data_IF_719519372248
#
_entry.id   IF_719519372248
#
_cell.length_a   1.000
_cell.length_b   1.000
_cell.length_c   1.000
_cell.angle_alpha   90.00
_cell.angle_beta   90.00
_cell.angle_gamma   90.00
#
_symmetry.space_group_name_H-M   'P 1'
#
loop_
_entity.id
_entity.type
_entity.pdbx_description
1 polymer ?
#
# COMPACT_ATOMS: atom_id res chain seq x y z
N UNK A 1 -18.28 -21.54 -1.22
CA UNK A 1 -17.60 -21.16 -2.75
C UNK A 1 -16.14 -21.32 -2.63
N UNK A 2 -15.82 -21.67 -3.91
CA UNK A 2 -14.60 -22.11 -4.31
C UNK A 2 -13.82 -20.51 -3.83
N UNK A 3 -12.26 -20.67 -3.00
CA UNK A 3 -11.52 -19.31 -2.82
C UNK A 3 -11.01 -19.54 -4.24
N UNK A 4 -10.93 -17.91 -4.97
CA UNK A 4 -9.96 -17.84 -5.88
C UNK A 4 -8.69 -16.76 -5.48
N UNK A 5 -7.83 -16.55 -5.81
CA UNK A 5 -6.43 -15.66 -5.63
C UNK A 5 -6.66 -15.12 -6.60
N UNK A 6 -6.06 -13.86 -6.70
CA UNK A 6 -5.96 -12.38 -7.80
C UNK A 6 -4.32 -12.28 -7.12
N UNK A 7 -3.08 -12.69 -8.06
CA UNK A 7 -1.93 -12.64 -7.40
C UNK A 7 -1.30 -11.54 -8.09
N UNK A 8 -0.64 -10.85 -7.55
CA UNK A 8 -0.77 -9.09 -8.29
C UNK A 8 1.21 -9.44 -8.26
N UNK A 9 1.75 -8.65 -9.56
CA UNK A 9 3.28 -9.18 -9.61
C UNK A 9 3.17 -7.53 -10.22
N UNK A 10 3.85 -6.31 -9.33
CA UNK A 10 4.50 -5.28 -9.25
C UNK A 10 5.76 -4.29 -9.86
N UNK A 11 5.65 -3.76 -10.78
CA UNK A 11 6.99 -3.02 -11.58
C UNK A 11 6.69 -1.89 -11.02
N UNK A 12 7.60 -0.91 -10.37
CA UNK A 12 7.63 0.31 -9.46
C UNK A 12 8.70 1.03 -10.85
N UNK A 13 8.60 1.23 -11.98
CA UNK A 13 9.45 1.83 -12.82
C UNK A 13 9.91 3.53 -12.44
N UNK A 14 11.21 3.59 -11.95
CA UNK A 14 11.71 4.72 -11.56
C UNK A 14 11.98 6.09 -12.27
N UNK A 15 11.71 7.25 -11.37
CA UNK A 15 11.39 8.54 -11.82
C UNK A 15 11.40 9.56 -11.10
N UNK A 16 11.90 10.50 -10.51
CA UNK A 16 12.49 11.39 -9.56
C UNK A 16 10.73 12.25 -8.91
N UNK A 17 9.98 12.86 -10.72
CA UNK A 17 8.84 13.45 -10.43
C UNK A 17 7.60 12.39 -10.46
N UNK A 18 7.40 10.89 -10.71
CA UNK A 18 6.91 10.23 -10.21
C UNK A 18 6.93 9.54 -8.73
N UNK A 19 7.84 9.63 -7.89
CA UNK A 19 8.20 9.19 -6.41
C UNK A 19 6.98 9.54 -5.54
N UNK A 20 6.40 10.29 -5.75
CA UNK A 20 5.21 10.65 -5.09
C UNK A 20 3.67 10.03 -4.83
N UNK A 21 4.05 9.57 -6.52
CA UNK A 21 2.81 8.96 -7.11
C UNK A 21 2.34 7.52 -7.08
N UNK A 22 3.95 6.73 -7.01
CA UNK A 22 4.39 5.46 -7.11
C UNK A 22 4.19 5.78 -5.39
N UNK A 23 4.40 6.14 -4.52
CA UNK A 23 3.95 6.11 -3.11
C UNK A 23 2.39 6.15 -2.84
N UNK A 24 1.50 6.74 -3.17
CA UNK A 24 0.35 6.70 -3.22
C UNK A 24 -0.67 5.43 -3.55
N UNK A 25 0.31 5.06 -5.11
CA UNK A 25 -0.31 3.63 -5.29
C UNK A 25 -0.12 2.25 -4.60
N UNK A 26 1.20 2.18 -4.16
CA UNK A 26 2.05 1.84 -3.02
C UNK A 26 0.82 1.48 -1.80
N UNK A 27 0.56 2.37 -1.64
CA UNK A 27 0.17 2.46 -0.46
C UNK A 27 -1.20 2.13 -0.69
N UNK A 28 -2.39 2.13 -1.69
CA UNK A 28 -3.52 1.67 -2.10
C UNK A 28 -3.20 0.29 -2.08
N UNK A 29 -2.43 -0.38 -3.09
CA UNK A 29 -1.92 -1.53 -3.04
C UNK A 29 -2.19 -2.11 -1.42
N UNK A 30 -1.07 -1.50 -0.50
CA UNK A 30 -1.35 -2.63 0.58
C UNK A 30 -2.38 -2.67 1.21
N UNK A 31 -3.27 -1.36 1.63
CA UNK A 31 -4.93 -1.16 1.97
C UNK A 31 -5.31 -1.89 1.44
N UNK A 32 -5.31 -2.84 0.16
CA UNK A 32 -6.55 -3.42 -0.73
C UNK A 32 -6.18 -4.97 0.23
N UNK A 33 -4.86 -5.23 -0.02
CA UNK A 33 -4.01 -6.20 0.80
C UNK A 33 -4.51 -6.57 2.20
N UNK A 34 -4.66 -5.55 2.73
CA UNK A 34 -5.11 -5.08 4.50
C UNK A 34 -6.54 -6.00 4.28
N UNK A 35 -7.56 -5.24 3.41
CA UNK A 35 -9.09 -5.42 3.80
C UNK A 35 -9.18 -6.92 3.11
N UNK A 36 -8.59 -7.42 2.04
CA UNK A 36 -8.58 -8.56 1.85
C UNK A 36 -8.14 -10.04 2.96
N UNK A 37 -6.63 -9.62 3.72
CA UNK A 37 -6.92 -10.21 4.50
C UNK A 37 -7.77 -10.49 6.32
N UNK A 38 -8.50 -8.87 6.08
CA UNK A 38 -9.47 -8.90 6.88
C UNK A 38 -10.64 -9.49 6.86
N UNK A 39 -10.94 -9.63 5.20
CA UNK A 39 -12.53 -9.68 4.58
C UNK A 39 -11.81 -11.61 5.07
N UNK A 40 -11.17 -12.31 4.83
CA UNK A 40 -10.61 -13.40 5.01
C UNK A 40 -10.51 -13.98 6.66
N UNK A 41 -10.05 -13.44 7.31
CA UNK A 41 -10.17 -13.47 8.60
C UNK A 41 -11.50 -14.06 9.34
N UNK A 42 -12.79 -13.40 8.36
CA UNK A 42 -13.84 -13.89 9.33
C UNK A 42 -14.15 -15.53 8.52
N UNK A 43 -14.64 -16.21 9.81
CA UNK A 43 -14.97 -17.81 9.25
C UNK A 43 -15.96 -18.35 8.67
N UNK A 44 -17.33 -17.48 9.25
CA UNK A 44 -18.50 -17.30 8.93
C UNK A 44 -19.38 -16.67 8.17
N UNK A 45 -19.38 -17.18 6.59
CA UNK A 45 -20.09 -16.19 5.32
C UNK A 45 -21.20 -15.54 6.44
N UNK A 46 -22.03 -16.01 7.19
CA UNK A 46 -23.26 -15.01 7.56
C UNK A 46 -22.24 -13.69 8.23
N UNK A 47 -21.36 -13.64 8.52
CA UNK A 47 -20.83 -12.42 9.51
C UNK A 47 -20.23 -12.04 8.62
N UNK A 48 -19.60 -12.34 6.92
CA UNK A 48 -18.50 -11.61 6.27
C UNK A 48 -19.93 -10.78 5.76
N UNK A 49 -21.35 -10.88 6.26
CA UNK A 49 -22.05 -10.17 5.40
C UNK A 49 -22.21 -8.89 6.29
N UNK A 50 -22.55 -8.96 7.69
CA UNK A 50 -22.78 -8.06 8.73
C UNK A 50 -21.58 -6.94 8.98
N UNK A 51 -20.47 -7.88 9.51
CA UNK A 51 -19.30 -7.17 9.85
C UNK A 51 -18.40 -6.29 9.17
N UNK A 52 -18.13 -5.11 9.50
CA UNK A 52 -17.43 -4.26 8.99
C UNK A 52 -15.59 -4.57 9.35
N UNK A 53 -15.08 -3.78 8.07
CA UNK A 53 -13.98 -3.84 8.04
C UNK A 53 -12.91 -3.29 9.80
N UNK A 54 -13.63 -2.67 10.21
CA UNK A 54 -13.45 -1.98 11.61
C UNK A 54 -13.50 -3.11 13.11
N UNK A 55 -14.64 -3.93 12.14
CA UNK A 55 -14.92 -5.05 13.37
C UNK A 55 -13.40 -6.19 12.94
N UNK A 56 -13.47 -6.35 11.58
CA UNK A 56 -12.38 -7.52 11.39
C UNK A 56 -11.14 -7.10 11.71
N UNK A 57 -11.01 -5.87 11.88
CA UNK A 57 -9.09 -5.06 12.02
C UNK A 57 -8.93 -4.18 13.18
N UNK A 58 -9.54 -4.76 14.42
CA UNK A 58 -9.55 -3.77 15.33
C UNK A 58 -7.98 -3.22 15.63
N UNK A 59 -8.42 -1.63 15.62
CA UNK A 59 -7.61 -0.60 16.56
C UNK A 59 -5.69 -0.77 16.64
N UNK A 60 -5.66 -0.69 15.41
CA UNK A 60 -3.48 -0.41 15.52
C UNK A 60 -3.40 1.18 15.23
N UNK A 61 -2.50 1.51 15.89
CA UNK A 61 -1.96 2.71 15.22
C UNK A 61 -1.43 3.57 13.98
N UNK A 62 -2.25 2.86 12.98
CA UNK A 62 -2.37 3.35 11.65
C UNK A 62 -3.00 4.16 11.09
N UNK A 63 -3.38 5.13 10.31
CA UNK A 63 -3.58 5.53 9.57
C UNK A 63 -5.39 4.92 8.93
N UNK A 64 -5.91 4.61 9.24
CA UNK A 64 -7.57 4.12 8.16
C UNK A 64 -7.92 4.60 7.43
N UNK A 65 -8.00 4.80 6.12
CA UNK A 65 -9.07 4.81 5.32
C UNK A 65 -9.71 4.74 4.33
N UNK A 66 -8.88 3.99 2.98
CA UNK A 66 -9.65 2.95 1.92
C UNK A 66 -9.84 1.79 2.02
N UNK A 67 -9.21 1.15 3.46
CA UNK A 67 -9.25 -0.39 3.55
C UNK A 67 -10.80 -0.09 3.96
N UNK A 68 -11.63 0.36 4.80
CA UNK A 68 -12.97 0.22 4.94
C UNK A 68 -13.84 -0.02 3.38
N UNK A 69 -13.35 0.67 2.60
CA UNK A 69 -13.77 0.84 0.87
C UNK A 69 -13.24 -0.07 0.27
N UNK A 70 -12.37 -0.79 0.50
CA UNK A 70 -12.09 -2.09 -0.39
C UNK A 70 -12.35 -3.59 0.46
N UNK A 71 -12.67 -3.27 1.87
CA UNK A 71 -13.20 -4.64 2.56
C UNK A 71 -14.90 -4.80 1.81
N UNK A 72 -15.75 -3.62 1.86
CA UNK A 72 -16.87 -3.79 1.45
C UNK A 72 -16.83 -3.85 0.02
N UNK A 73 -16.06 -3.59 -0.65
CA UNK A 73 -15.36 -4.14 -2.43
C UNK A 73 -15.72 -5.40 -2.69
N UNK A 74 -14.40 -6.24 -1.55
CA UNK A 74 -14.43 -7.53 -1.21
C UNK A 74 -15.55 -8.09 -0.92
N UNK A 75 -16.41 -8.25 -0.10
CA UNK A 75 -17.64 -8.47 0.33
C UNK A 75 -18.62 -8.77 -0.60
N UNK A 76 -18.60 -7.39 -1.63
CA UNK A 76 -19.78 -7.37 -2.33
C UNK A 76 -19.33 -8.16 -3.83
N UNK A 77 -17.96 -8.68 -3.63
CA UNK A 77 -17.21 -9.37 -5.05
C UNK A 77 -17.67 -11.09 -3.95
N UNK A 78 -17.67 -11.06 -2.92
CA UNK A 78 -17.70 -12.11 -1.66
C UNK A 78 -19.11 -13.24 -2.44
N UNK A 79 -20.55 -12.21 -2.46
CA UNK A 79 -21.05 -13.14 -2.98
C UNK A 79 -21.57 -14.00 -4.44
N UNK A 80 -20.20 -13.84 -5.27
CA UNK A 80 -19.93 -14.78 -6.11
C UNK A 80 -18.98 -15.04 -6.46
N UNK A 81 -17.79 -14.75 -5.82
CA UNK A 81 -16.26 -15.15 -5.81
C UNK A 81 -15.80 -14.97 -4.35
N UNK A 82 -15.49 -16.07 -3.82
CA UNK A 82 -14.09 -15.76 -2.60
C UNK A 82 -12.91 -15.06 -2.82
N UNK A 83 -12.71 -13.90 -3.14
CA UNK A 83 -11.65 -13.32 -3.77
C UNK A 83 -10.52 -12.93 -2.97
N UNK A 84 -9.44 -13.72 -2.85
CA UNK A 84 -7.82 -13.29 -1.69
C UNK A 84 -7.39 -12.57 -2.84
N UNK A 85 -6.55 -11.37 -2.48
CA UNK A 85 -5.73 -10.54 -3.07
C UNK A 85 -4.24 -10.78 -2.23
N UNK A 86 -3.20 -10.96 -3.14
CA UNK A 86 -2.08 -11.34 -2.97
C UNK A 86 -1.25 -10.37 -3.46
N UNK A 87 -0.14 -9.95 -2.98
CA UNK A 87 0.66 -9.56 -3.74
C UNK A 87 2.49 -10.32 -3.42
N UNK A 88 2.68 -10.62 -4.96
CA UNK A 88 3.25 -12.17 -5.22
C UNK A 88 4.91 -11.35 -5.62
N UNK A 89 5.13 -10.42 -6.62
CA UNK A 89 6.26 -10.28 -6.92
C UNK A 89 6.33 -8.80 -7.08
N UNK A 90 7.40 -8.14 -6.28
CA UNK A 90 7.62 -6.84 -6.53
C UNK A 90 8.72 -6.46 -6.88
N UNK A 91 9.26 -5.78 -7.86
CA UNK A 91 10.14 -5.15 -9.09
C UNK A 91 10.09 -4.06 -9.01
N UNK A 92 11.53 -3.02 -8.68
CA UNK A 92 11.37 -1.00 -8.93
C UNK A 92 13.22 -1.38 -9.09
N UNK A 93 12.94 0.06 -9.45
CA UNK A 93 14.58 0.92 -9.89
C UNK A 93 14.18 1.99 -9.60
N UNK A 94 15.45 3.02 -8.84
CA UNK A 94 15.59 4.40 -8.46
C UNK A 94 14.46 4.32 -7.30
N UNK A 95 13.92 5.77 -7.75
CA UNK A 95 12.79 5.99 -6.93
C UNK A 95 11.46 4.97 -6.81
N UNK A 96 11.40 4.34 -7.23
CA UNK A 96 10.26 3.15 -7.62
C UNK A 96 10.77 1.30 -6.94
N UNK A 97 12.26 1.40 -6.64
CA UNK A 97 12.86 0.46 -5.52
C UNK A 97 12.83 0.95 -4.38
N UNK A 98 13.09 2.60 -3.83
CA UNK A 98 12.43 2.59 -2.77
C UNK A 98 10.87 2.66 -2.21
N UNK A 99 9.85 2.60 -3.26
CA UNK A 99 8.42 2.39 -3.23
C UNK A 99 8.47 1.20 -3.07
N UNK A 100 9.16 -0.01 -3.61
CA UNK A 100 8.94 -1.09 -3.44
C UNK A 100 9.52 -2.31 -2.58
N UNK A 101 10.85 -1.55 -1.64
CA UNK A 101 11.13 -2.04 -0.31
C UNK A 101 10.12 -1.81 0.44
N UNK A 102 10.11 -0.82 0.54
CA UNK A 102 8.68 -0.14 1.33
C UNK A 102 7.78 -1.07 1.69
N UNK A 103 7.00 -0.73 0.37
CA UNK A 103 5.73 -2.04 0.26
C UNK A 103 6.06 -2.95 0.62
N UNK A 104 7.05 -4.08 0.50
CA UNK A 104 7.56 -5.47 0.64
C UNK A 104 6.79 -5.33 1.96
N UNK A 105 8.21 -4.74 2.92
CA UNK A 105 7.99 -4.27 4.76
C UNK A 105 7.12 -4.65 5.35
N UNK A 106 6.46 -3.51 4.42
CA UNK A 106 5.06 -3.12 4.91
C UNK A 106 3.87 -4.40 5.39
N UNK A 107 3.99 -4.96 4.05
CA UNK A 107 3.38 -6.49 3.55
C UNK A 107 3.93 -7.32 4.88
N UNK A 108 5.15 -7.81 4.81
CA UNK A 108 5.56 -8.18 5.44
C UNK A 108 5.60 -8.44 7.10
N UNK A 109 5.61 -7.56 7.78
CA UNK A 109 5.62 -6.71 9.11
C UNK A 109 4.41 -6.05 9.46
N UNK A 110 3.52 -6.06 8.78
CA UNK A 110 2.19 -5.06 8.78
C UNK A 110 2.21 -3.78 9.14
N UNK A 111 3.43 -2.91 8.59
CA UNK A 111 4.21 -1.68 9.79
C UNK A 111 3.29 -0.22 9.12
N UNK A 112 2.94 0.33 9.68
CA UNK A 112 2.59 2.03 9.33
C UNK A 112 3.43 2.25 7.98
N UNK A 113 2.54 2.93 7.49
CA UNK A 113 3.40 3.53 5.91
C UNK A 113 3.37 4.52 5.85
N UNK A 114 2.84 5.72 6.60
CA UNK A 114 3.03 6.87 6.41
C UNK A 114 4.17 7.56 6.71
N UNK A 115 5.56 7.19 7.41
CA UNK A 115 6.47 7.40 7.16
C UNK A 115 7.29 8.01 6.17
N UNK A 116 7.00 6.89 5.15
CA UNK A 116 7.63 7.33 3.66
C UNK A 116 6.97 8.37 2.79
N UNK A 117 5.79 8.63 2.91
CA UNK A 117 5.00 9.97 3.06
C UNK A 117 5.87 11.25 3.29
N UNK A 118 6.53 11.44 4.82
CA UNK A 118 6.97 12.36 5.25
C UNK A 118 8.15 12.41 4.24
N UNK A 119 9.09 11.48 4.07
CA UNK A 119 10.40 11.56 3.59
C UNK A 119 9.76 12.34 2.25
N UNK A 120 8.93 12.14 1.96
CA UNK A 120 8.98 12.35 0.04
C UNK A 120 8.57 14.06 0.11
N UNK A 121 7.80 14.56 1.24
CA UNK A 121 7.11 15.91 1.04
C UNK A 121 8.63 16.83 2.16
N UNK A 122 8.98 16.51 3.04
CA UNK A 122 9.98 17.01 3.93
C UNK A 122 11.36 17.02 3.49
N UNK A 123 11.90 15.95 3.38
CA UNK A 123 13.14 15.40 3.25
C UNK A 123 13.75 15.41 1.48
N UNK A 124 12.75 14.95 0.49
CA UNK A 124 13.08 14.81 -0.87
C UNK A 124 13.28 15.66 -1.64
N UNK A 125 13.32 17.02 -1.31
CA UNK A 125 13.41 18.24 -1.91
C UNK A 125 14.86 18.45 -2.60
N UNK A 126 15.36 18.41 -4.04
CA UNK A 126 16.62 18.30 -4.87
C UNK A 126 17.23 19.21 -4.25
N UNK A 127 17.36 20.00 -3.78
CA UNK A 127 17.99 21.10 -3.02
C UNK A 127 18.47 21.29 -1.64
N UNK A 128 17.90 20.07 -1.11
CA UNK A 128 18.10 19.48 0.40
C UNK A 128 19.27 18.65 0.12
N UNK A 129 18.76 17.56 -0.49
CA UNK A 129 19.44 15.97 -1.05
C UNK A 129 20.92 16.53 -2.09
N UNK A 130 20.96 17.95 -3.04
CA UNK A 130 22.56 18.01 -3.34
C UNK A 130 22.96 18.43 -2.43
N UNK A 131 24.73 17.96 -2.40
CA UNK A 131 25.66 17.81 -1.57
C UNK A 131 26.30 19.40 -1.39
N UNK A 132 27.03 20.27 -0.65
CA UNK A 132 26.47 22.19 -0.46
C UNK A 132 27.28 22.48 -1.77
N UNK A 133 28.61 21.85 -2.51
CA UNK A 133 29.56 22.08 -3.34
C UNK A 133 28.49 22.05 -5.17
N UNK A 134 27.35 21.31 -4.68
CA UNK A 134 26.99 21.28 -5.91
C UNK A 134 25.53 21.95 -5.95
N UNK A 135 25.32 22.76 -5.24
CA UNK A 135 24.09 23.74 -5.10
C UNK A 135 24.31 24.73 -6.03
N UNK A 136 23.46 25.03 -6.92
CA UNK A 136 22.83 26.02 -7.57
C UNK A 136 23.34 27.31 -7.11
N UNK A 137 24.35 28.57 -7.26
CA UNK A 137 24.33 29.68 -6.76
C UNK A 137 23.89 31.15 -7.60
N UNK A 138 23.68 32.58 -7.52
CA UNK A 138 22.94 33.05 -7.86
C UNK A 138 23.63 33.04 -9.72
N UNK A 139 24.63 33.01 -9.83
CA UNK A 139 25.72 32.84 -11.11
C UNK A 139 26.18 31.72 -11.51
N UNK A 140 25.85 30.51 -11.29
CA UNK A 140 26.22 28.84 -11.43
C UNK A 140 25.05 28.45 -11.75
#
# INVERSE_FOLDING_TARGET
MKERELRLALVCSGGVSLAVYMHGVTKEILKLTRASRAYHSIPSIADRETLTFADASPHSDREHDTEAIYFDVLKAIGAHVDLRVIVDVIAGTSAGGINGIMLARALAHDLPFGGLRRIWFEEADVNQLLAPEKKATKWS
#
